data_IF_104505117983
#
_entry.id   IF_104505117983
#
_cell.length_a   1.000
_cell.length_b   1.000
_cell.length_c   1.000
_cell.angle_alpha   90.00
_cell.angle_beta   90.00
_cell.angle_gamma   90.00
#
_symmetry.space_group_name_H-M   'P 1'
#
loop_
_entity.id
_entity.type
_entity.pdbx_description
1 polymer ?
#
# COMPACT_ATOMS: atom_id res chain seq x y z
N UNK A 1 0.77 2.49 11.95
CA UNK A 1 0.82 0.92 11.55
C UNK A 1 1.48 2.06 10.01
N UNK A 2 2.38 2.02 9.16
CA UNK A 2 2.84 2.92 8.11
C UNK A 2 2.26 1.49 6.58
N UNK A 3 2.52 2.25 5.72
CA UNK A 3 1.83 1.33 4.43
C UNK A 3 2.76 0.01 4.38
N UNK A 4 4.21 -0.29 4.53
CA UNK A 4 5.18 -0.96 4.59
C UNK A 4 4.88 -2.30 6.09
N UNK A 5 4.50 -2.02 6.88
CA UNK A 5 4.04 -2.47 7.87
C UNK A 5 2.63 -3.82 7.74
N UNK A 6 1.56 -2.54 7.00
CA UNK A 6 0.50 -2.68 7.14
C UNK A 6 0.68 -4.56 5.58
N UNK A 7 1.84 -3.92 4.74
CA UNK A 7 2.30 -4.78 3.45
C UNK A 7 2.58 -6.48 4.28
N UNK A 8 4.01 -5.89 5.08
CA UNK A 8 4.59 -6.85 5.88
C UNK A 8 3.49 -7.76 6.61
N UNK A 9 2.37 -7.26 7.18
CA UNK A 9 1.40 -7.85 7.94
C UNK A 9 0.31 -8.54 6.90
N UNK A 10 0.36 -8.61 6.03
CA UNK A 10 -0.51 -8.71 4.83
C UNK A 10 0.51 -10.09 4.32
N UNK A 11 1.12 -10.47 4.17
CA UNK A 11 2.23 -11.22 3.77
C UNK A 11 2.92 -10.63 2.36
N UNK A 12 2.46 -9.50 1.85
CA UNK A 12 2.83 -9.38 0.72
C UNK A 12 4.59 -8.86 0.85
N UNK A 13 4.93 -9.76 -0.67
CA UNK A 13 5.79 -9.42 -1.07
C UNK A 13 5.76 -7.49 -1.64
N UNK A 14 7.00 -6.58 -1.35
CA UNK A 14 7.51 -5.90 -1.74
C UNK A 14 8.84 -4.87 -1.30
N UNK A 15 9.25 -4.33 -2.56
CA UNK A 15 10.44 -3.30 -2.44
C UNK A 15 10.31 -1.82 -3.12
N UNK A 16 10.94 -0.98 -2.25
CA UNK A 16 11.20 0.59 -3.05
C UNK A 16 11.68 0.63 -3.89
N UNK A 17 11.73 1.19 -4.57
CA UNK A 17 11.77 1.97 -5.72
C UNK A 17 13.24 2.57 -5.86
N UNK A 18 14.20 2.28 -5.94
CA UNK A 18 15.30 3.23 -5.54
C UNK A 18 15.61 4.69 -6.06
N UNK A 19 15.10 4.63 -7.14
CA UNK A 19 15.43 5.59 -8.00
C UNK A 19 14.65 6.67 -8.26
N UNK A 20 13.01 6.74 -7.51
CA UNK A 20 12.08 8.00 -7.12
C UNK A 20 12.90 8.87 -5.87
N UNK A 21 12.67 10.37 -6.27
CA UNK A 21 12.48 11.00 -5.80
C UNK A 21 11.56 11.77 -5.50
N UNK A 22 10.94 11.94 -4.04
CA UNK A 22 10.17 12.88 -3.65
C UNK A 22 10.42 14.39 -3.87
N UNK A 23 9.49 15.12 -4.90
CA UNK A 23 8.71 16.56 -4.69
C UNK A 23 8.19 16.87 -3.75
N UNK A 24 7.24 16.59 -3.54
CA UNK A 24 6.30 17.41 -2.32
C UNK A 24 6.35 17.33 -0.98
N UNK A 25 6.69 15.87 -0.79
CA UNK A 25 6.56 15.66 0.38
C UNK A 25 7.68 14.72 0.52
N UNK A 26 9.55 15.23 1.41
CA UNK A 26 10.62 14.25 1.44
C UNK A 26 10.12 13.14 2.09
N UNK A 27 9.24 12.61 3.08
CA UNK A 27 8.95 11.03 3.44
C UNK A 27 8.49 9.96 2.51
N UNK A 28 8.28 10.62 1.52
CA UNK A 28 6.94 10.19 0.20
C UNK A 28 8.34 9.23 -0.24
N UNK A 29 7.81 7.81 -0.35
CA UNK A 29 8.51 6.41 -0.95
C UNK A 29 7.70 6.10 -2.06
N UNK A 30 8.63 5.24 -2.77
CA UNK A 30 7.46 4.60 -3.81
C UNK A 30 7.63 3.25 -3.51
N UNK A 31 6.97 2.72 -3.93
CA UNK A 31 7.03 1.20 -3.58
C UNK A 31 6.19 0.01 -4.87
N UNK A 32 6.90 -0.76 -5.30
CA UNK A 32 6.35 -1.82 -5.93
C UNK A 32 6.16 -3.12 -5.28
N UNK A 33 4.16 -3.45 -5.37
CA UNK A 33 3.80 -4.68 -4.02
C UNK A 33 3.16 -5.68 -5.31
N UNK A 34 3.68 -7.00 -5.25
CA UNK A 34 2.78 -7.97 -5.94
C UNK A 34 2.28 -8.48 -5.27
N UNK A 35 1.17 -8.34 -5.80
CA UNK A 35 -0.48 -9.09 -5.43
C UNK A 35 -0.89 -10.01 -6.83
N UNK A 36 -1.74 -10.59 -6.84
CA UNK A 36 -2.74 -11.35 -8.06
C UNK A 36 -2.26 -11.90 -8.88
N UNK A 37 -1.08 -12.05 -8.63
CA UNK A 37 0.08 -12.31 -10.36
C UNK A 37 0.30 -10.93 -10.76
N UNK A 38 0.01 -9.89 -10.54
CA UNK A 38 0.59 -8.35 -11.00
C UNK A 38 1.27 -7.83 -10.21
N UNK A 39 1.42 -6.20 -10.36
CA UNK A 39 2.15 -5.61 -9.43
C UNK A 39 1.18 -4.30 -9.28
N UNK A 40 1.50 -3.88 -7.69
CA UNK A 40 1.14 -2.27 -7.62
C UNK A 40 2.22 -1.50 -7.55
N UNK A 41 2.39 -0.01 -7.77
CA UNK A 41 2.93 1.04 -7.36
C UNK A 41 2.31 1.80 -6.80
N UNK A 42 2.37 2.17 -5.29
CA UNK A 42 1.94 3.21 -4.12
C UNK A 42 3.29 4.20 -3.98
N UNK A 43 2.77 4.95 -3.74
CA UNK A 43 3.12 6.26 -3.30
C UNK A 43 2.97 6.28 -1.89
N UNK A 44 3.94 6.13 -0.57
CA UNK A 44 3.66 6.03 0.61
C UNK A 44 3.79 6.96 1.26
N UNK A 45 3.60 7.95 2.18
CA UNK A 45 3.75 8.57 3.30
C UNK A 45 3.09 8.35 4.70
N UNK A 46 4.33 7.37 5.58
CA UNK A 46 3.45 7.50 6.61
C UNK A 46 2.38 6.06 6.89
N UNK A 47 1.13 6.53 7.02
CA UNK A 47 0.24 5.41 6.80
C UNK A 47 -0.58 5.98 5.15
N UNK A 48 -0.30 7.10 4.80
CA UNK A 48 -1.09 7.15 3.87
C UNK A 48 -0.62 6.48 2.07
N UNK A 49 -1.12 6.51 1.63
CA UNK A 49 -0.78 5.22 0.49
C UNK A 49 -1.81 6.20 -0.83
N UNK A 50 -1.33 5.96 -2.05
CA UNK A 50 -1.58 6.58 -3.76
C UNK A 50 -1.15 5.49 -4.70
N UNK A 51 -1.94 4.98 -5.57
CA UNK A 51 -1.93 3.95 -6.40
C UNK A 51 -2.16 5.15 -7.48
N UNK A 52 -0.36 4.90 -8.01
CA UNK A 52 -0.46 5.65 -9.26
C UNK A 52 -0.78 5.30 -10.68
N UNK A 53 -1.09 3.98 -10.80
CA UNK A 53 -1.91 3.53 -12.24
C UNK A 53 -3.29 3.70 -11.66
N UNK A 54 -3.77 3.00 -10.47
CA UNK A 54 -5.57 3.49 -10.73
C UNK A 54 -5.72 4.74 -9.97
N UNK A 55 -4.97 5.78 -9.79
CA UNK A 55 -5.10 6.91 -9.83
C UNK A 55 -6.10 6.73 -8.61
N UNK A 56 -5.93 6.33 -7.36
CA UNK A 56 -6.39 6.05 -6.54
C UNK A 56 -5.60 6.14 -4.87
N UNK A 57 -6.21 6.86 -3.81
CA UNK A 57 -5.68 6.52 -2.42
C UNK A 57 -6.01 6.73 -1.25
N UNK A 58 -5.74 6.50 -0.50
CA UNK A 58 -6.38 7.01 1.05
C UNK A 58 -5.20 6.79 2.29
N UNK A 59 -6.30 6.11 3.59
CA UNK A 59 -5.14 5.99 4.72
C UNK A 59 -5.59 5.11 5.79
N UNK A 60 -4.34 4.32 5.75
CA UNK A 60 -4.44 3.60 7.59
C UNK A 60 -4.51 1.77 6.37
N UNK A 61 -4.08 1.09 7.14
CA UNK A 61 -4.45 -0.35 6.72
C UNK A 61 -5.14 -0.87 6.35
N UNK A 62 -6.44 -0.88 7.21
CA UNK A 62 -7.78 -1.24 6.53
C UNK A 62 -7.85 -0.90 5.15
N UNK A 63 -8.05 0.31 4.75
CA UNK A 63 -8.39 1.24 3.66
C UNK A 63 -6.94 0.43 2.33
N UNK A 64 -6.21 0.66 2.72
CA UNK A 64 -5.16 -0.07 1.54
C UNK A 64 -5.08 -1.70 1.52
N UNK A 65 -5.66 -2.68 2.39
CA UNK A 65 -6.30 -3.94 2.31
C UNK A 65 -7.30 -3.83 1.13
N UNK A 66 -8.35 -2.72 1.51
CA UNK A 66 -9.88 -2.99 1.09
C UNK A 66 -9.30 -2.72 -0.63
N UNK A 67 -8.49 -1.64 -1.11
CA UNK A 67 -8.29 -1.30 -2.18
C UNK A 67 -7.48 -2.96 -3.17
N UNK A 68 -6.28 -3.02 -2.31
CA UNK A 68 -5.38 -4.06 -2.41
C UNK A 68 -6.02 -5.38 -2.93
N UNK A 69 -7.26 -5.61 -2.13
CA UNK A 69 -7.70 -7.17 -2.44
C UNK A 69 -8.86 -6.76 -2.66
N UNK A 70 -9.34 -5.90 -3.10
CA UNK A 70 -11.11 -5.10 -3.50
C UNK A 70 -11.87 -5.82 -2.95
N UNK A 71 -12.16 -5.81 -1.52
CA UNK A 71 -12.80 -6.17 -0.09
C UNK A 71 -13.98 -5.49 0.20
N UNK A 72 -14.61 -5.50 0.94
CA UNK A 72 -15.40 -5.35 1.65
C UNK A 72 -14.70 -4.81 3.37
N UNK A 73 -15.32 -3.64 3.49
CA UNK A 73 -14.52 -3.32 5.19
C UNK A 73 -14.67 -4.46 6.71
N UNK A 74 -15.44 -5.35 6.37
CA UNK A 74 -15.60 -6.15 7.36
C UNK A 74 -14.21 -7.53 6.67
N UNK A 75 -14.39 -7.73 5.68
CA UNK A 75 -13.42 -8.59 4.82
C UNK A 75 -11.89 -8.19 5.14
N UNK A 76 -11.92 -6.80 4.88
CA UNK A 76 -10.56 -6.31 5.18
C UNK A 76 -10.08 -6.56 6.43
N UNK A 77 -11.26 -6.17 7.47
CA UNK A 77 -11.08 -6.25 8.93
C UNK A 77 -9.99 -7.62 9.31
N UNK A 78 -11.10 -8.67 8.90
CA UNK A 78 -10.60 -9.99 9.12
C UNK A 78 -9.32 -10.56 7.95
N UNK A 79 -9.36 -9.96 7.28
CA UNK A 79 -7.79 -10.48 6.54
C UNK A 79 -6.71 -9.32 7.33
N UNK A 80 -6.96 -8.51 8.09
CA UNK A 80 -5.61 -7.77 8.65
C UNK A 80 -5.82 -8.17 10.17
N UNK A 81 -6.56 -9.31 10.69
CA UNK A 81 -6.44 -9.93 11.87
C UNK A 81 -5.13 -10.77 12.41
N UNK A 82 -5.06 -10.73 13.48
CA UNK A 82 -3.51 -11.46 13.64
C UNK A 82 -4.19 -13.55 13.21
#
# INVERSE_FOLDING_TARGET
>A
MTVQETLDRLGLYWKRDPDFVPVKDKATVRLNVSIGGGGVELLATGPKWYDTRAEQGGGGAIDLTMHLFRLSFVDAVKRLAP
#
